data_IF_704884595819
#
_entry.id   IF_704884595819
#
_cell.length_a   1.000
_cell.length_b   1.000
_cell.length_c   1.000
_cell.angle_alpha   90.00
_cell.angle_beta   90.00
_cell.angle_gamma   90.00
#
_symmetry.space_group_name_H-M   'P 1'
#
loop_
_entity.id
_entity.type
_entity.pdbx_description
1 polymer ?
#
# COMPACT_ATOMS: atom_id res chain seq x y z
N UNK A 1 -15.66 -3.36 0.73
CA UNK A 1 -15.80 -4.71 -0.14
C UNK A 1 -15.63 -4.12 -1.71
N UNK A 2 -15.80 -3.05 -1.99
CA UNK A 2 -16.06 -2.38 -3.55
C UNK A 2 -14.91 -3.29 -4.09
N UNK A 3 -13.66 -2.67 -3.68
CA UNK A 3 -11.84 -3.16 -4.21
C UNK A 3 -12.21 -5.10 -4.31
N UNK A 4 -12.16 -5.36 -3.27
CA UNK A 4 -12.22 -7.22 -2.77
C UNK A 4 -13.49 -8.01 -4.41
N UNK A 5 -14.81 -7.03 -4.63
CA UNK A 5 -15.64 -7.40 -5.39
C UNK A 5 -15.36 -7.13 -6.74
N UNK A 6 -14.46 -6.19 -6.99
CA UNK A 6 -14.51 -5.50 -8.57
C UNK A 6 -12.96 -5.84 -8.94
N UNK A 7 -12.14 -6.83 -8.06
CA UNK A 7 -11.11 -7.29 -8.76
C UNK A 7 -11.28 -8.84 -8.74
N UNK A 8 -12.07 -9.50 -7.90
CA UNK A 8 -12.37 -10.86 -7.86
C UNK A 8 -11.38 -11.27 -6.79
N UNK A 9 -11.63 -10.66 -5.60
CA UNK A 9 -10.32 -11.15 -4.91
C UNK A 9 -11.32 -11.94 -3.66
N UNK A 10 -11.11 -12.99 -3.57
CA UNK A 10 -11.55 -14.22 -2.37
C UNK A 10 -10.58 -13.89 -1.27
N UNK A 11 -10.62 -12.82 -0.55
CA UNK A 11 -9.79 -12.34 0.89
C UNK A 11 -10.63 -12.04 2.00
N UNK A 12 -10.37 -12.44 3.08
CA UNK A 12 -11.23 -11.51 4.22
C UNK A 12 -10.81 -10.19 4.26
N UNK A 13 -11.01 -9.47 4.30
CA UNK A 13 -10.65 -7.76 4.42
C UNK A 13 -10.83 -8.00 6.21
N UNK A 14 -9.65 -7.05 6.39
CA UNK A 14 -9.58 -6.81 7.76
C UNK A 14 -9.61 -5.39 7.88
N UNK A 15 -10.32 -5.03 8.74
CA UNK A 15 -10.87 -3.68 9.63
C UNK A 15 -9.68 -2.98 10.24
N UNK A 16 -9.20 -2.24 10.19
CA UNK A 16 -8.39 -1.46 11.31
C UNK A 16 -8.32 -0.15 11.63
N UNK A 17 -9.33 -0.18 12.88
CA UNK A 17 -9.48 1.38 12.87
C UNK A 17 -8.42 2.83 12.82
N UNK A 18 -7.12 1.94 13.22
CA UNK A 18 -5.78 2.72 13.68
C UNK A 18 -5.20 3.23 11.80
N UNK A 19 -6.08 2.88 10.96
CA UNK A 19 -5.76 3.25 9.30
C UNK A 19 -6.50 4.55 9.09
N UNK A 20 -7.56 4.79 10.00
CA UNK A 20 -8.18 6.31 9.38
C UNK A 20 -7.05 7.23 10.07
N UNK A 21 -7.33 7.98 8.41
CA UNK A 21 -6.33 9.83 8.87
C UNK A 21 -5.16 9.26 9.65
N UNK A 22 -4.45 7.84 9.53
CA UNK A 22 -3.14 7.69 10.18
C UNK A 22 -2.28 8.60 9.32
N UNK A 23 -1.24 8.88 10.39
CA UNK A 23 0.23 9.25 10.30
C UNK A 23 1.02 7.97 9.61
N UNK A 24 2.11 8.09 8.38
CA UNK A 24 3.03 7.17 7.90
C UNK A 24 3.49 6.34 8.94
N UNK A 25 3.77 7.04 9.97
CA UNK A 25 4.66 5.90 11.21
C UNK A 25 3.83 5.34 11.61
N UNK A 26 2.37 5.45 11.98
CA UNK A 26 1.80 4.73 12.40
C UNK A 26 0.84 3.36 11.41
N UNK A 27 0.65 3.80 10.04
CA UNK A 27 0.71 2.82 9.37
C UNK A 27 1.78 2.05 8.93
N UNK A 28 3.06 2.41 8.98
CA UNK A 28 4.36 1.40 8.82
C UNK A 28 3.99 0.85 10.10
N UNK A 29 3.91 1.12 11.22
CA UNK A 29 3.75 0.37 12.71
C UNK A 29 3.00 -1.22 12.38
N UNK A 30 1.30 -0.89 12.02
CA UNK A 30 0.40 -1.69 11.49
C UNK A 30 0.81 -2.48 10.22
N UNK A 31 1.77 -1.91 9.29
CA UNK A 31 2.30 -2.81 8.15
C UNK A 31 3.12 -4.07 8.94
N UNK A 32 3.98 -3.40 9.86
CA UNK A 32 4.82 -3.86 10.75
C UNK A 32 4.44 -5.44 11.68
N UNK A 33 3.06 -5.37 11.92
CA UNK A 33 2.29 -6.01 12.10
C UNK A 33 1.67 -7.69 11.92
N UNK A 34 1.86 -7.73 10.42
CA UNK A 34 1.34 -8.23 9.50
C UNK A 34 2.03 -9.77 9.63
N UNK A 35 1.37 -10.91 9.44
CA UNK A 35 1.69 -12.27 9.92
C UNK A 35 2.88 -12.41 8.61
N UNK A 36 4.18 -13.06 9.03
CA UNK A 36 4.82 -13.39 7.73
C UNK A 36 3.93 -14.61 7.09
N UNK A 37 2.93 -15.33 7.29
CA UNK A 37 2.10 -16.22 6.37
C UNK A 37 1.30 -15.47 5.18
N UNK A 38 1.79 -14.09 5.68
CA UNK A 38 0.96 -13.58 4.46
C UNK A 38 1.98 -13.04 3.41
N UNK A 39 2.05 -13.18 2.49
CA UNK A 39 3.26 -12.90 1.18
C UNK A 39 3.15 -11.14 0.52
N UNK A 40 1.59 -11.13 0.70
CA UNK A 40 0.83 -9.94 -0.08
C UNK A 40 -0.14 -8.89 0.85
N UNK A 41 0.06 -8.03 1.44
CA UNK A 41 -1.08 -7.17 1.76
C UNK A 41 -0.88 -6.01 0.95
N UNK A 42 -2.73 -5.81 1.12
CA UNK A 42 -3.36 -4.13 0.53
C UNK A 42 -3.57 -3.28 0.98
N UNK A 43 -3.10 -2.32 1.57
CA UNK A 43 -3.41 -1.13 2.76
C UNK A 43 -4.64 -0.44 1.60
N UNK A 44 -5.19 0.08 2.34
CA UNK A 44 -6.88 0.92 2.11
C UNK A 44 -6.97 2.05 3.01
N UNK A 45 -6.63 3.56 2.71
CA UNK A 45 -6.59 4.25 3.76
C UNK A 45 -6.85 5.45 3.04
N UNK A 46 -6.44 6.63 4.12
CA UNK A 46 -6.27 8.07 3.55
C UNK A 46 -5.07 8.65 2.97
N UNK A 47 -4.89 9.76 2.13
CA UNK A 47 -3.81 11.11 2.14
C UNK A 47 -3.98 11.91 3.20
N UNK A 48 -2.69 12.81 3.58
CA UNK A 48 -1.17 12.24 3.35
C UNK A 48 -0.96 11.15 3.79
N UNK A 49 -1.09 10.46 4.62
CA UNK A 49 -0.77 9.31 5.34
C UNK A 49 -0.40 7.97 4.41
N UNK A 50 -0.81 7.51 3.66
CA UNK A 50 -0.47 6.92 2.49
C UNK A 50 0.89 6.98 0.98
N UNK A 51 0.53 8.82 0.85
CA UNK A 51 2.09 8.90 -0.01
C UNK A 51 3.13 9.30 0.84
N UNK A 52 2.85 9.53 2.17
CA UNK A 52 4.08 9.81 2.95
C UNK A 52 4.74 7.97 2.99
N UNK A 53 3.89 7.33 3.49
CA UNK A 53 4.42 5.85 4.07
C UNK A 53 4.95 5.51 2.59
N UNK A 54 4.39 5.70 1.70
CA UNK A 54 5.34 5.31 -0.08
C UNK A 54 6.64 6.14 0.10
N UNK A 55 6.87 7.12 0.25
CA UNK A 55 8.00 8.16 0.49
C UNK A 55 8.67 7.22 1.15
N UNK A 56 8.37 6.94 2.47
CA UNK A 56 8.91 6.32 3.26
C UNK A 56 9.69 5.10 3.16
N UNK A 57 8.95 4.15 2.56
CA UNK A 57 8.96 2.67 2.13
C UNK A 57 10.38 2.83 1.12
N UNK A 58 9.76 3.87 -0.07
CA UNK A 58 11.05 3.67 -1.45
C UNK A 58 12.08 4.67 -1.07
N UNK A 59 11.80 5.64 -0.66
CA UNK A 59 12.71 6.91 -0.47
C UNK A 59 11.78 7.97 -1.72
N UNK A 60 10.93 7.38 -2.51
CA UNK A 60 10.92 8.43 -3.40
C UNK A 60 9.20 9.03 -3.17
N UNK A 61 9.65 10.40 -3.37
CA UNK A 61 8.05 11.05 -3.11
C UNK A 61 7.13 10.92 -4.84
N UNK A 62 6.20 10.54 -4.29
CA UNK A 62 4.98 10.37 -5.40
C UNK A 62 3.61 10.70 -5.63
N UNK A 63 3.24 11.85 -5.71
CA UNK A 63 1.84 12.00 -5.82
C UNK A 63 0.58 11.34 -5.89
N UNK A 64 -0.27 11.26 -4.83
CA UNK A 64 -1.25 9.93 -4.70
C UNK A 64 -2.74 10.56 -4.78
N UNK A 65 -3.67 10.82 -5.94
CA UNK A 65 -4.66 11.22 -6.46
C UNK A 65 -5.75 9.94 -5.69
N UNK A 66 -7.08 10.22 -5.21
CA UNK A 66 -8.32 9.45 -4.73
C UNK A 66 -8.35 8.24 -5.87
N UNK A 67 -8.12 6.73 -4.79
CA UNK A 67 -8.15 5.59 -5.76
C UNK A 67 -6.82 5.50 -6.39
N UNK A 68 -6.03 5.86 -5.87
CA UNK A 68 -3.89 5.77 -6.41
C UNK A 68 -3.36 4.35 -5.93
N UNK A 69 -3.11 3.52 -7.03
CA UNK A 69 -2.69 1.84 -6.57
C UNK A 69 -1.15 2.08 -6.23
N UNK A 70 -0.07 2.06 -5.52
CA UNK A 70 1.29 1.64 -5.59
C UNK A 70 1.03 0.51 -5.26
N UNK A 71 2.14 -0.67 -6.22
CA UNK A 71 2.82 -1.73 -5.92
C UNK A 71 4.42 -1.22 -5.66
N UNK A 72 4.22 -1.86 -4.17
CA UNK A 72 6.36 -2.05 -3.22
C UNK A 72 6.57 -3.48 -3.10
N UNK A 73 7.55 -3.17 -3.75
CA UNK A 73 7.85 -4.83 -3.53
C UNK A 73 8.90 -4.67 -1.95
N UNK A 74 8.77 -5.39 -1.01
CA UNK A 74 9.84 -5.18 0.17
C UNK A 74 10.21 -6.20 0.23
N UNK A 75 11.95 -5.85 0.29
CA UNK A 75 13.95 -6.37 0.70
C UNK A 75 13.67 -6.82 1.67
N UNK A 76 12.70 -7.79 2.38
CA UNK A 76 12.74 -8.80 3.74
C UNK A 76 12.17 -9.66 3.92
N UNK A 77 12.75 -10.62 5.10
CA UNK A 77 11.98 -11.94 5.14
C UNK A 77 11.68 -12.07 6.17
N UNK A 78 11.27 -10.62 6.62
CA UNK A 78 9.10 -10.90 7.33
C UNK A 78 8.98 -9.36 7.52
N UNK A 79 8.08 -9.48 8.28
CA UNK A 79 7.33 -7.93 8.06
C UNK A 79 7.71 -6.69 9.74
N UNK A 80 8.08 -7.47 10.69
CA UNK A 80 8.44 -7.01 10.98
C UNK A 80 9.76 -6.17 10.99
N UNK A 81 10.51 -6.41 10.25
CA UNK A 81 11.77 -6.04 9.42
C UNK A 81 11.19 -4.43 8.26
N UNK A 82 9.88 -4.36 8.15
CA UNK A 82 9.60 -3.04 7.19
C UNK A 82 10.11 -2.16 7.99
N UNK A 83 10.73 -1.34 7.21
CA UNK A 83 11.28 0.27 8.03
C UNK A 83 11.71 1.17 6.94
N UNK A 84 11.98 1.91 6.75
CA UNK A 84 12.52 3.17 6.04
C UNK A 84 13.46 2.75 4.69
N UNK A 85 12.71 2.58 3.55
CA UNK A 85 13.82 2.57 2.39
C UNK A 85 13.56 0.68 2.40
N UNK A 86 12.97 0.36 2.65
CA UNK A 86 13.01 -1.21 2.90
C UNK A 86 12.31 -1.61 1.18
N UNK A 87 11.55 -0.94 0.45
CA UNK A 87 11.18 -1.39 -0.90
C UNK A 87 11.61 -0.56 -1.83
N UNK A 88 10.78 -1.52 -3.17
CA UNK A 88 11.32 -0.78 -4.30
C UNK A 88 9.79 -0.16 -4.90
N UNK A 89 9.63 1.13 -5.53
CA UNK A 89 8.19 0.81 -6.01
C UNK A 89 8.26 0.66 -7.35
N UNK A 90 7.41 -0.56 -7.59
CA UNK A 90 7.12 -1.37 -9.06
C UNK A 90 6.46 -0.82 -9.99
N UNK A 91 5.37 -0.43 -9.56
CA UNK A 91 4.52 0.58 -10.12
C UNK A 91 3.54 1.04 -9.46
N UNK A 92 3.27 2.48 -10.38
CA UNK A 92 1.90 3.55 -9.47
C UNK A 92 0.89 4.05 -10.69
N UNK A 93 -0.03 3.38 -10.36
CA UNK A 93 -1.35 3.87 -11.47
C UNK A 93 -2.06 4.72 -10.97
N UNK A 94 -2.62 5.92 -11.58
CA UNK A 94 -3.60 6.76 -10.70
C UNK A 94 -5.28 6.63 -11.76
N UNK A 95 -6.22 6.93 -11.27
CA UNK A 95 -7.64 6.37 -12.03
C UNK A 95 -7.56 7.19 -13.49
N UNK A 96 -6.93 8.61 -13.31
CA UNK A 96 -6.97 9.18 -14.84
C UNK A 96 -6.41 8.54 -15.89
N UNK A 97 -5.17 7.60 -15.64
CA UNK A 97 -4.23 7.22 -16.53
C UNK A 97 -4.72 5.72 -16.96
N UNK A 98 -5.67 5.46 -16.31
CA UNK A 98 -5.75 3.63 -16.76
C UNK A 98 -6.51 3.86 -18.28
N UNK A 99 -6.95 4.59 -18.87
CA UNK A 99 -7.37 4.63 -19.45
C UNK A 99 -6.20 4.99 -20.90
N UNK A 100 -5.24 5.25 -20.68
CA UNK A 100 -4.00 5.81 -21.72
C UNK A 100 -3.11 5.05 -21.41
N UNK A 101 -2.77 3.94 -20.50
CA UNK A 101 -2.11 2.81 -20.45
C UNK A 101 -3.03 1.18 -21.44
N UNK A 102 -1.69 1.05 -22.38
CA UNK A 102 -1.51 -0.60 -22.87
C UNK A 102 -1.18 -1.50 -21.75
N UNK A 103 -2.15 -1.90 -20.82
CA UNK A 103 -2.16 -3.02 -19.98
C UNK A 103 -1.57 -4.32 -21.37
N UNK A 104 -0.40 -4.75 -21.52
CA UNK A 104 0.08 -5.92 -21.92
C UNK A 104 -0.20 -6.85 -21.01
#
# INVERSE_FOLDING_TARGET
>A
RLVCDAAGLIVVAHYEDGIYEASARRLLEIVSQIKDAVSTAMLVGHNPGLEELLTILTGEPHPMTTASLACIELGIEGWREVTSGAGTLQWLVKPKEIGVMNVR
#
